data_IF_035745166528
#
_entry.id   IF_035745166528
#
_cell.length_a   1.000
_cell.length_b   1.000
_cell.length_c   1.000
_cell.angle_alpha   90.00
_cell.angle_beta   90.00
_cell.angle_gamma   90.00
#
_symmetry.space_group_name_H-M   'P 1'
#
loop_
_entity.id
_entity.type
_entity.pdbx_description
1 polymer ?
#
# COMPACT_ATOMS: atom_id res chain seq x y z
N UNK A 1 7.61 -4.12 23.24
CA UNK A 1 7.58 -4.32 22.03
C UNK A 1 7.90 -3.53 20.42
N UNK A 2 9.58 -3.37 20.19
CA UNK A 2 9.53 -2.31 19.39
C UNK A 2 8.68 -2.47 17.32
N UNK A 3 8.18 -1.73 17.16
CA UNK A 3 7.44 -1.36 15.94
C UNK A 3 8.83 -0.86 15.47
N UNK A 4 9.26 -1.84 14.74
CA UNK A 4 10.74 -1.78 13.77
C UNK A 4 10.72 -1.79 12.45
N UNK A 5 9.60 -2.06 12.02
CA UNK A 5 9.04 -1.72 10.68
C UNK A 5 7.95 -0.30 10.53
N UNK A 6 8.66 0.09 9.92
CA UNK A 6 7.57 1.40 9.23
C UNK A 6 6.52 1.44 8.20
N UNK A 7 5.72 1.70 8.15
CA UNK A 7 4.85 1.43 6.66
C UNK A 7 4.62 2.86 6.35
N UNK A 8 4.82 2.83 5.19
CA UNK A 8 4.30 4.13 4.28
C UNK A 8 2.90 4.30 3.11
N UNK A 9 2.06 4.73 3.31
CA UNK A 9 1.35 4.54 2.15
C UNK A 9 0.74 5.85 1.71
N UNK A 10 0.58 6.68 0.71
CA UNK A 10 0.13 7.56 -0.31
C UNK A 10 -1.49 7.28 -0.72
N UNK A 11 -2.52 7.49 0.06
CA UNK A 11 -3.68 7.21 -0.73
C UNK A 11 -4.07 7.72 -2.25
N UNK A 12 -3.48 8.64 -2.92
CA UNK A 12 -3.40 8.79 -4.06
C UNK A 12 -2.70 7.90 -5.27
N UNK A 13 -1.83 7.29 -4.49
CA UNK A 13 -0.76 6.82 -5.47
C UNK A 13 -1.58 5.52 -6.26
N UNK A 14 -2.35 5.36 -5.74
CA UNK A 14 -3.45 3.85 -6.74
C UNK A 14 -3.80 4.30 -7.78
N UNK A 15 -4.59 5.94 -7.96
CA UNK A 15 -5.37 6.48 -8.96
C UNK A 15 -4.41 6.73 -9.95
N UNK A 16 -2.57 6.81 -10.12
CA UNK A 16 -2.20 7.03 -11.34
C UNK A 16 -2.40 5.68 -12.32
N UNK A 17 -2.64 6.46 -13.64
CA UNK A 17 -2.90 5.59 -14.84
C UNK A 17 -1.61 5.64 -15.67
N UNK A 18 -0.69 5.22 -16.18
CA UNK A 18 0.17 5.03 -16.50
C UNK A 18 -0.18 4.98 -18.30
N UNK A 19 -1.37 4.47 -18.89
CA UNK A 19 -1.71 4.86 -20.01
C UNK A 19 -2.19 3.18 -20.76
N UNK A 20 -3.12 2.64 -21.82
CA UNK A 20 -3.91 1.83 -21.69
C UNK A 20 -2.57 0.80 -22.94
N UNK A 21 -2.40 -0.33 -22.09
CA UNK A 21 -1.39 -1.22 -22.46
C UNK A 21 -0.13 -1.25 -21.92
N UNK A 22 -0.18 -0.25 -21.18
CA UNK A 22 1.34 -0.07 -20.41
C UNK A 22 1.27 -1.14 -19.05
N UNK A 23 2.08 -1.83 -18.69
CA UNK A 23 2.30 -3.49 -18.03
C UNK A 23 2.07 -2.40 -16.28
N UNK A 24 2.83 -1.58 -16.12
CA UNK A 24 2.74 -0.87 -15.10
C UNK A 24 1.44 -0.21 -14.32
N UNK A 25 1.07 -0.32 -13.56
CA UNK A 25 -0.51 -0.38 -12.65
C UNK A 25 -0.34 -0.03 -11.14
N UNK A 26 -0.32 1.05 -10.92
CA UNK A 26 -0.12 1.88 -9.93
C UNK A 26 -0.98 1.23 -8.57
N UNK A 27 -2.49 1.08 -9.32
CA UNK A 27 -2.93 -0.07 -8.59
C UNK A 27 -3.07 -1.09 -7.33
N UNK A 28 -1.42 -1.28 -7.63
CA UNK A 28 -1.30 -2.84 -7.38
C UNK A 28 -1.02 -2.24 -5.85
N UNK A 29 -0.58 -1.17 -5.69
CA UNK A 29 -0.08 -0.65 -4.21
C UNK A 29 -1.57 -0.59 -3.25
N UNK A 30 -2.32 -0.37 -3.86
CA UNK A 30 -3.72 0.04 -2.92
C UNK A 30 -4.38 -1.56 -2.60
N UNK A 31 -4.09 -2.52 -3.66
CA UNK A 31 -4.70 -3.99 -3.60
C UNK A 31 -3.93 -4.08 -2.14
N UNK A 32 -2.12 -4.31 -2.28
CA UNK A 32 -1.21 -4.72 -0.96
C UNK A 32 -2.01 -3.82 0.28
N UNK A 33 -2.31 -2.62 0.23
CA UNK A 33 -2.33 -1.58 1.56
C UNK A 33 -4.04 -2.06 1.76
N UNK A 34 -5.09 -2.86 1.12
CA UNK A 34 -5.76 -3.29 1.31
C UNK A 34 -6.01 -4.59 2.01
N UNK A 35 -5.21 -5.47 1.77
CA UNK A 35 -4.26 -6.79 2.06
C UNK A 35 -3.51 -7.11 4.05
N UNK A 36 -2.93 -5.68 3.61
CA UNK A 36 -2.21 -5.25 5.09
C UNK A 36 -3.44 -4.64 6.36
N UNK A 37 -4.41 -3.34 5.76
CA UNK A 37 -5.27 -3.74 6.71
C UNK A 37 -6.24 -4.55 7.15
N UNK A 38 -7.10 -5.51 6.42
CA UNK A 38 -8.19 -6.53 6.56
C UNK A 38 -7.08 -7.80 7.25
N UNK A 39 -5.98 -7.97 6.67
CA UNK A 39 -5.08 -8.89 7.50
C UNK A 39 -4.44 -8.29 9.35
N UNK A 40 -4.73 -7.26 9.28
CA UNK A 40 -4.63 -6.92 10.72
C UNK A 40 -2.80 -6.22 11.14
N UNK A 41 -1.88 -6.82 9.83
CA UNK A 41 -0.76 -6.57 9.64
C UNK A 41 -0.45 -5.40 10.22
N UNK A 42 -1.13 -3.97 9.68
CA UNK A 42 -0.62 -2.75 10.58
C UNK A 42 -0.50 -2.57 11.64
N UNK A 43 -1.19 -3.32 13.23
CA UNK A 43 -0.76 -2.98 14.02
C UNK A 43 -0.07 -3.47 14.32
N UNK A 44 1.04 -3.99 13.95
CA UNK A 44 2.29 -4.72 13.98
C UNK A 44 3.23 -3.84 13.50
N UNK A 45 2.78 -2.58 12.96
CA UNK A 45 3.99 -1.83 11.91
C UNK A 45 3.60 -0.24 12.61
N UNK A 46 4.84 0.54 12.48
CA UNK A 46 4.61 2.35 12.53
C UNK A 46 3.90 2.84 10.99
N UNK A 47 2.72 3.07 11.08
CA UNK A 47 2.08 3.29 9.84
C UNK A 47 2.17 4.96 10.05
N UNK A 48 2.91 5.33 8.67
CA UNK A 48 2.69 6.91 8.23
C UNK A 48 1.86 7.32 6.89
#
# INVERSE_FOLDING_TARGET
>A
MTNRTSYFYDPDVGNFHYGAGHPMKPHRLSLTHSLVLHYGLYKKMMAL
#
